data_IF_074415913506
#
_entry.id   IF_074415913506
#
_cell.length_a   1.000
_cell.length_b   1.000
_cell.length_c   1.000
_cell.angle_alpha   90.00
_cell.angle_beta   90.00
_cell.angle_gamma   90.00
#
_symmetry.space_group_name_H-M   'P 1'
#
loop_
_entity.id
_entity.type
_entity.pdbx_description
1 polymer ?
#
# COMPACT_ATOMS: atom_id res chain seq x y z
N UNK A 1 9.97 3.48 8.32
CA UNK A 1 10.06 3.12 7.20
C UNK A 1 10.43 4.62 5.86
N UNK A 2 11.21 4.35 5.00
CA UNK A 2 11.26 5.39 4.52
C UNK A 2 9.90 5.34 2.95
N UNK A 3 9.73 7.04 2.91
CA UNK A 3 8.26 7.25 2.35
C UNK A 3 7.76 6.75 1.20
N UNK A 4 8.70 6.57 0.51
CA UNK A 4 8.15 5.66 -1.20
C UNK A 4 7.89 4.19 -0.42
N UNK A 5 8.68 3.52 0.13
CA UNK A 5 7.96 2.04 0.22
C UNK A 5 6.31 2.14 1.24
N UNK A 6 6.73 3.30 2.45
CA UNK A 6 5.40 3.50 2.94
C UNK A 6 4.47 3.56 2.05
N UNK A 7 4.27 4.51 0.95
CA UNK A 7 3.60 4.76 -0.11
C UNK A 7 3.17 3.04 -1.03
N UNK A 8 3.99 2.90 -1.31
CA UNK A 8 3.84 1.30 -2.06
C UNK A 8 2.74 0.50 -0.93
N UNK A 9 3.20 0.35 0.42
CA UNK A 9 2.37 -0.68 1.42
C UNK A 9 0.69 0.16 1.40
N UNK A 10 0.61 1.78 1.46
CA UNK A 10 -0.49 2.26 1.53
C UNK A 10 -1.34 2.21 0.03
N UNK A 11 -0.90 2.31 -0.59
CA UNK A 11 -1.58 2.01 -1.92
C UNK A 11 -1.69 1.05 -2.47
N UNK A 12 -1.28 -0.39 -2.23
CA UNK A 12 -1.73 -1.94 -2.08
C UNK A 12 -2.60 -1.90 -1.22
N UNK A 13 -2.55 -1.59 -0.13
CA UNK A 13 -3.64 -1.47 0.89
C UNK A 13 -5.00 -1.15 0.57
N UNK A 14 -4.58 0.18 0.16
CA UNK A 14 -6.39 1.09 -0.66
C UNK A 14 -7.10 0.23 -1.45
N UNK A 15 -6.31 -0.45 -2.67
CA UNK A 15 -6.71 -1.24 -3.86
C UNK A 15 -7.30 -2.60 -3.36
N UNK A 16 -6.39 -2.83 -2.40
CA UNK A 16 -7.23 -4.28 -1.84
C UNK A 16 -8.55 -3.84 -0.78
N UNK A 17 -8.30 -2.88 0.38
CA UNK A 17 -9.36 -2.31 0.32
C UNK A 17 -11.07 -2.02 -0.74
N UNK A 18 -10.32 -1.26 -1.70
CA UNK A 18 -11.17 -1.07 -2.86
C UNK A 18 -11.71 0.10 -2.67
N UNK A 19 -10.54 1.00 -1.44
CA UNK A 19 -11.37 2.42 -1.40
C UNK A 19 -10.98 3.55 -1.80
N UNK A 20 -11.69 3.94 -2.85
CA UNK A 20 -11.13 4.85 -4.07
C UNK A 20 -10.78 6.47 -3.15
N UNK A 21 -11.17 6.88 -2.39
CA UNK A 21 -10.75 7.97 -1.74
C UNK A 21 -8.76 7.77 -1.27
N UNK A 22 -8.91 6.03 -0.53
CA UNK A 22 -7.60 6.02 -0.08
C UNK A 22 -6.01 5.97 -1.38
N UNK A 23 -7.09 5.53 -2.55
CA UNK A 23 -6.18 5.41 -3.76
C UNK A 23 -6.21 6.71 -4.21
N UNK A 24 -7.03 7.65 -4.50
CA UNK A 24 -6.69 8.82 -5.15
C UNK A 24 -5.79 9.59 -4.30
N UNK A 25 -6.09 9.85 -3.11
CA UNK A 25 -5.54 11.04 -2.24
C UNK A 25 -4.24 10.15 -2.40
N UNK A 26 -3.46 8.75 -2.06
CA UNK A 26 -1.75 8.22 -1.93
C UNK A 26 -1.47 8.26 -3.08
N UNK A 27 -2.34 8.36 -4.10
CA UNK A 27 -1.88 8.50 -5.99
C UNK A 27 -1.02 9.57 -6.02
N UNK A 28 -1.72 11.00 -5.11
CA UNK A 28 -0.66 11.94 -5.42
C UNK A 28 0.28 12.05 -4.56
N UNK A 29 0.13 12.01 -2.91
CA UNK A 29 1.27 11.32 -2.21
C UNK A 29 2.51 10.52 -2.58
N UNK A 30 1.81 9.22 -2.78
CA UNK A 30 3.23 8.31 -3.57
C UNK A 30 4.06 8.93 -4.69
N UNK A 31 3.51 9.67 -5.88
CA UNK A 31 3.96 10.47 -6.75
C UNK A 31 4.66 11.19 -5.63
N UNK A 32 4.89 12.40 -5.17
CA UNK A 32 5.44 13.27 -3.79
C UNK A 32 6.69 12.46 -3.60
N UNK A 33 6.78 10.83 -3.47
CA UNK A 33 7.16 10.35 -2.68
C UNK A 33 8.11 9.68 -3.62
N UNK A 34 8.05 9.59 -5.41
CA UNK A 34 8.93 9.34 -5.97
C UNK A 34 8.39 8.41 -7.04
N UNK A 35 7.37 7.63 -6.28
CA UNK A 35 6.43 6.44 -7.29
C UNK A 35 6.29 7.21 -8.47
N UNK A 36 6.92 6.28 -9.35
CA UNK A 36 6.26 6.39 -11.00
C UNK A 36 4.87 6.20 -10.92
N UNK A 37 4.14 6.69 -12.50
CA UNK A 37 3.10 6.57 -12.88
C UNK A 37 2.99 5.13 -13.16
N UNK A 38 3.94 4.43 -13.74
CA UNK A 38 4.21 3.34 -14.00
C UNK A 38 4.14 2.41 -12.83
N UNK A 39 4.70 2.53 -11.79
CA UNK A 39 4.76 1.82 -10.72
C UNK A 39 3.90 2.01 -10.07
N UNK A 40 3.05 3.11 -9.84
CA UNK A 40 1.49 3.12 -9.42
C UNK A 40 0.14 2.18 -9.82
N UNK A 41 0.21 2.03 -11.39
CA UNK A 41 -0.18 0.85 -11.93
C UNK A 41 0.33 -0.47 -11.50
N UNK A 42 1.26 -0.48 -11.61
CA UNK A 42 1.50 -2.31 -11.39
C UNK A 42 0.86 -2.30 -9.99
N UNK A 43 1.14 -1.74 -9.04
CA UNK A 43 0.16 -1.74 -7.59
C UNK A 43 -1.29 -2.52 -7.26
N UNK A 44 -1.82 -2.52 -8.72
CA UNK A 44 -3.04 -2.46 -8.84
C UNK A 44 -2.92 -4.22 -9.28
N UNK A 45 -1.80 -4.58 -9.94
CA UNK A 45 -1.68 -5.79 -10.10
C UNK A 45 -0.74 -7.11 -9.02
N UNK A 46 -0.31 -6.50 -7.87
CA UNK A 46 0.48 -6.84 -7.34
C UNK A 46 1.67 -7.27 -7.00
N UNK A 47 2.57 -8.47 -6.25
CA UNK A 47 3.84 -8.45 -6.45
C UNK A 47 4.48 -9.02 -7.29
N UNK A 48 3.86 -9.66 -8.52
CA UNK A 48 4.45 -10.19 -9.80
C UNK A 48 4.55 -9.36 -10.46
N UNK A 49 4.12 -8.10 -10.73
CA UNK A 49 4.66 -7.17 -11.72
C UNK A 49 5.55 -6.75 -11.88
N UNK A 50 6.81 -7.63 -11.85
CA UNK A 50 7.79 -7.03 -11.88
C UNK A 50 8.95 -5.86 -11.30
N UNK A 51 8.60 -6.19 -10.12
CA UNK A 51 9.07 -5.21 -8.77
C UNK A 51 10.35 -5.40 -8.61
N UNK A 52 11.28 -4.38 -8.01
CA UNK A 52 12.29 -4.97 -7.01
C UNK A 52 12.32 -5.69 -5.93
N UNK A 53 13.13 -5.96 -5.75
CA UNK A 53 13.26 -7.75 -4.55
C UNK A 53 12.65 -6.72 -3.07
N UNK A 54 12.65 -5.46 -2.79
CA UNK A 54 11.83 -5.05 -1.51
C UNK A 54 10.22 -4.52 -1.82
N UNK A 55 10.55 -4.26 -3.08
CA UNK A 55 9.25 -3.65 -3.37
C UNK A 55 8.33 -4.87 -3.10
N UNK A 56 8.74 -5.90 -3.37
CA UNK A 56 7.55 -6.91 -4.11
C UNK A 56 7.67 -7.76 -2.50
N UNK A 57 8.46 -7.23 -1.82
CA UNK A 57 8.15 -8.18 -0.66
C UNK A 57 7.17 -7.09 0.12
N UNK A 58 7.09 -5.86 0.17
CA UNK A 58 5.80 -4.99 1.12
C UNK A 58 4.97 -5.03 0.13
N UNK A 59 4.71 -5.22 -0.78
CA UNK A 59 3.57 -5.57 -2.02
C UNK A 59 2.83 -6.91 -1.40
N UNK A 60 3.31 -8.19 -1.45
CA UNK A 60 3.31 -9.11 -0.68
C UNK A 60 3.02 -9.16 0.94
N UNK A 61 4.07 -8.24 1.67
CA UNK A 61 3.36 -8.06 3.39
C UNK A 61 2.06 -7.61 3.09
N UNK A 62 1.52 -6.72 2.55
CA UNK A 62 0.43 -6.09 2.19
C UNK A 62 -0.88 -6.87 1.72
N UNK A 63 -0.44 -7.92 0.76
CA UNK A 63 -1.48 -9.16 0.70
C UNK A 63 -1.90 -9.93 1.57
N UNK A 64 -0.86 -10.32 2.19
CA UNK A 64 -0.68 -11.31 3.67
C UNK A 64 -1.50 -11.20 4.59
N UNK A 65 -1.20 -9.33 4.69
CA UNK A 65 -2.18 -8.95 6.14
C UNK A 65 -3.55 -8.76 5.20
N UNK A 66 -3.90 -8.37 4.51
CA UNK A 66 -5.53 -8.62 4.34
C UNK A 66 -6.08 -9.46 4.37
N UNK A 67 -5.24 -10.43 3.72
CA UNK A 67 -5.77 -12.10 3.39
C UNK A 67 -6.01 -12.77 5.20
N UNK A 68 -4.69 -12.85 5.75
CA UNK A 68 -4.26 -13.87 6.66
C UNK A 68 -4.10 -13.15 8.09
N UNK A 69 -4.10 -11.46 8.33
CA UNK A 69 -3.99 -10.62 9.40
C UNK A 69 -2.55 -11.14 9.93
N UNK A 70 -1.78 -11.77 9.21
CA UNK A 70 -0.38 -12.44 9.79
C UNK A 70 0.73 -12.29 8.10
N UNK A 71 1.58 -11.33 8.55
CA UNK A 71 2.86 -11.65 7.24
C UNK A 71 3.94 -13.01 7.73
N UNK A 72 3.63 -13.91 6.41
CA UNK A 72 4.42 -15.14 6.43
C UNK A 72 5.57 -14.93 7.06
N UNK A 73 6.19 -15.93 7.85
CA UNK A 73 7.41 -16.14 8.24
C UNK A 73 8.50 -15.80 7.50
N UNK A 74 8.22 -16.36 5.78
CA UNK A 74 8.77 -16.22 4.94
C UNK A 74 9.42 -14.85 4.23
N UNK A 75 8.04 -14.33 3.87
CA UNK A 75 8.18 -12.54 3.66
C UNK A 75 8.88 -11.87 5.10
N UNK A 76 8.08 -12.30 6.36
CA UNK A 76 9.28 -11.40 7.27
C UNK A 76 10.66 -11.53 7.58
N UNK A 77 11.31 -12.93 7.30
CA UNK A 77 12.37 -13.16 7.41
C UNK A 77 13.33 -12.42 6.19
N UNK A 78 12.53 -12.42 5.25
CA UNK A 78 13.31 -11.46 3.66
C UNK A 78 13.31 -10.35 4.12
N UNK A 79 12.35 -9.55 4.84
CA UNK A 79 12.26 -8.33 4.57
C UNK A 79 13.26 -7.56 6.01
N UNK A 80 13.46 -8.13 6.78
CA UNK A 80 14.52 -8.17 8.25
C UNK A 80 15.79 -7.99 7.02
N UNK A 81 16.32 -8.67 6.57
CA UNK A 81 17.40 -8.35 5.38
C UNK A 81 17.68 -7.20 4.45
N UNK A 82 16.70 -6.25 4.80
CA UNK A 82 16.74 -4.82 4.67
C UNK A 82 16.47 -3.75 5.67
N UNK A 83 15.65 -4.49 6.31
CA UNK A 83 15.11 -3.60 7.38
C UNK A 83 15.26 -4.21 9.10
N UNK A 84 15.71 -3.08 9.56
CA UNK A 84 15.39 -3.02 11.40
C UNK A 84 13.66 -3.19 11.89
N UNK A 85 14.07 -3.71 13.38
CA UNK A 85 12.41 -4.49 13.43
C UNK A 85 11.82 -2.67 13.90
N UNK A 86 11.94 -1.46 13.99
CA UNK A 86 11.31 -0.60 13.75
C UNK A 86 10.66 -0.39 12.71
N UNK A 87 11.20 -0.52 11.18
CA UNK A 87 10.64 -0.36 10.19
C UNK A 87 9.20 -1.50 9.79
N UNK A 88 9.96 -3.11 10.54
CA UNK A 88 9.44 -3.91 10.25
C UNK A 88 7.86 -3.33 11.32
N UNK A 89 7.89 -2.94 12.18
CA UNK A 89 6.79 -2.62 12.81
C UNK A 89 6.10 -1.28 12.22
N UNK A 90 6.71 -0.29 11.67
CA UNK A 90 6.43 0.46 10.64
C UNK A 90 5.27 0.21 9.28
N UNK A 91 5.81 -0.63 8.92
CA UNK A 91 4.99 -1.66 8.13
C UNK A 91 3.68 -1.86 8.47
N UNK A 92 3.78 -3.39 9.41
CA UNK A 92 2.60 -3.51 10.06
C UNK A 92 1.91 -2.52 10.36
N UNK A 93 1.87 -1.52 11.36
CA UNK A 93 0.92 -0.44 11.67
C UNK A 93 0.25 0.47 10.40
N UNK A 94 1.29 0.53 9.81
CA UNK A 94 1.03 1.27 8.02
C UNK A 94 -0.27 0.48 7.63
N UNK A 95 -0.05 -0.59 7.19
CA UNK A 95 -1.17 -1.49 6.10
C UNK A 95 -1.97 -1.39 7.67
N UNK A 96 -2.39 -1.86 8.76
CA UNK A 96 -3.41 -2.01 9.52
C UNK A 96 -4.02 -0.53 9.73
N UNK A 97 -3.35 0.41 9.95
CA UNK A 97 -4.16 2.07 9.90
C UNK A 97 -4.74 2.24 8.55
N UNK A 98 -4.61 1.80 7.82
CA UNK A 98 -4.76 2.15 6.13
C UNK A 98 -5.60 1.26 5.80
N UNK A 99 -6.09 0.33 6.34
CA UNK A 99 -7.12 -0.64 6.37
C UNK A 99 -7.93 -0.55 7.13
N UNK A 100 -7.51 0.31 8.52
CA UNK A 100 -8.81 0.95 9.49
C UNK A 100 -9.66 2.22 8.64
N UNK A 101 -9.00 2.97 8.13
CA UNK A 101 -9.36 3.79 7.18
C UNK A 101 -10.15 4.07 6.08
N UNK A 102 -9.50 2.74 5.40
CA UNK A 102 -10.40 2.34 4.29
C UNK A 102 -11.61 2.00 4.34
N UNK A 103 -11.79 1.15 5.79
CA UNK A 103 -13.24 0.90 6.45
C UNK A 103 -13.73 1.98 6.72
N UNK A 104 -13.34 2.81 6.87
CA UNK A 104 -14.00 4.13 7.69
C UNK A 104 -14.80 4.89 6.30
N UNK A 105 -13.47 5.00 5.70
CA UNK A 105 -14.00 6.08 4.53
C UNK A 105 -15.47 5.18 3.10
N UNK A 106 -14.92 3.79 3.16
CA UNK A 106 -16.13 3.27 2.14
C UNK A 106 -17.22 2.78 3.07
N UNK A 107 -17.46 2.79 4.55
CA UNK A 107 -18.68 2.85 5.46
C UNK A 107 -19.26 3.65 5.38
N UNK A 108 -18.77 5.10 5.55
CA UNK A 108 -19.28 6.31 5.40
C UNK A 108 -19.64 7.20 4.38
N UNK A 109 -18.77 6.41 2.87
CA UNK A 109 -19.43 6.97 1.82
C UNK A 109 -18.71 8.27 1.70
N UNK A 110 -17.80 8.41 2.45
CA UNK A 110 -17.23 9.87 2.20
C UNK A 110 -16.49 9.99 0.65
N UNK A 111 -17.31 11.33 0.20
CA UNK A 111 -16.89 11.61 -1.67
C UNK A 111 -15.79 12.06 -1.27
N UNK A 112 -14.79 12.14 -2.58
CA UNK A 112 -13.70 12.82 -3.07
C UNK A 112 -13.81 13.76 -2.66
N UNK A 113 -12.89 14.50 -2.23
CA UNK A 113 -12.30 16.02 -2.30
C UNK A 113 -12.23 16.04 -3.60
N UNK A 114 -12.33 17.59 -4.08
CA UNK A 114 -12.87 18.04 -5.33
C UNK A 114 -11.48 18.50 -6.62
N UNK A 115 -10.23 18.19 -5.88
CA UNK A 115 -8.72 17.86 -6.15
C UNK A 115 -8.45 16.63 -7.04
N UNK A 116 -9.21 15.62 -6.23
CA UNK A 116 -8.99 14.30 -6.38
C UNK A 116 -9.47 13.84 -7.84
N UNK A 117 -8.83 12.63 -8.28
CA UNK A 117 -9.41 11.74 -9.56
C UNK A 117 -9.20 10.34 -9.11
N UNK A 118 -10.53 10.02 -9.23
CA UNK A 118 -10.84 8.85 -8.53
C UNK A 118 -9.74 7.47 -9.17
N UNK A 119 -10.40 6.00 -9.43
CA UNK A 119 -9.56 5.13 -9.66
C UNK A 119 -8.58 5.66 -11.00
N UNK A 120 -8.72 6.64 -11.28
CA UNK A 120 -7.90 6.92 -12.93
C UNK A 120 -8.70 6.33 -14.00
N UNK A 121 -9.06 7.58 -14.47
CA UNK A 121 -10.38 6.56 -16.10
C UNK A 121 -9.48 5.42 -16.27
N UNK A 122 -10.57 4.63 -16.77
CA UNK A 122 -10.10 3.39 -17.54
C UNK A 122 -10.12 3.38 -18.64
#
# INVERSE_FOLDING_TARGET
MPAREREIAILRTGWLCQSEYEWAQHELIGADAGLTKEEIERIKIGASAGWGTLDALIINAADELFEEKKISDMTWNALKSFWDDQQMMDLVFAIGQYTLVSMALRTFEVPLDDFLTGWGDT
#
